data_IF_386609935063
#
_entry.id   IF_386609935063
#
_cell.length_a   1.000
_cell.length_b   1.000
_cell.length_c   1.000
_cell.angle_alpha   90.00
_cell.angle_beta   90.00
_cell.angle_gamma   90.00
#
_symmetry.space_group_name_H-M   'P 1'
#
loop_
_entity.id
_entity.type
_entity.pdbx_description
1 polymer ?
#
# COMPACT_ATOMS: atom_id res chain seq x y z
N UNK A 1 17.40 3.54 -3.00
CA UNK A 1 16.62 2.62 -2.51
C UNK A 1 16.84 2.96 -0.94
N UNK A 2 16.33 3.05 0.07
CA UNK A 2 16.53 3.59 1.43
C UNK A 2 16.33 2.22 2.73
N UNK A 3 17.69 2.38 3.00
CA UNK A 3 18.03 1.16 3.53
C UNK A 3 17.38 0.06 4.00
N UNK A 4 16.72 0.10 5.50
CA UNK A 4 15.75 -1.14 5.80
C UNK A 4 14.31 -0.73 5.10
N UNK A 5 13.89 0.19 5.05
CA UNK A 5 12.56 0.65 4.41
C UNK A 5 12.23 0.22 2.83
N UNK A 6 12.94 -0.24 2.14
CA UNK A 6 13.70 -0.28 0.61
C UNK A 6 12.35 0.94 -0.47
N UNK A 7 12.05 1.73 0.16
CA UNK A 7 11.54 2.95 -0.50
C UNK A 7 11.88 3.10 -1.53
N UNK A 8 11.64 3.49 -2.57
CA UNK A 8 12.41 4.33 -3.63
C UNK A 8 12.05 5.47 -4.46
N UNK A 9 12.55 5.99 -4.22
CA UNK A 9 12.63 7.87 -4.85
C UNK A 9 13.11 8.26 -5.69
N UNK A 10 12.27 8.34 -7.13
CA UNK A 10 12.60 9.31 -7.82
C UNK A 10 13.45 10.58 -7.22
N UNK A 11 14.78 10.88 -8.03
CA UNK A 11 15.35 12.61 -7.44
C UNK A 11 15.58 13.50 -8.44
N UNK A 12 14.77 13.50 -9.50
CA UNK A 12 15.16 14.75 -10.50
C UNK A 12 14.51 16.13 -9.73
N UNK A 13 15.43 16.89 -9.66
CA UNK A 13 15.84 18.23 -9.57
C UNK A 13 14.81 19.19 -10.11
N UNK A 14 13.86 19.97 -9.35
CA UNK A 14 12.80 20.85 -10.16
C UNK A 14 11.31 19.68 -10.52
N UNK A 15 11.35 18.77 -10.78
CA UNK A 15 10.65 18.02 -11.25
C UNK A 15 9.35 17.17 -10.18
N UNK A 16 8.26 16.75 -10.34
CA UNK A 16 7.40 15.75 -10.38
C UNK A 16 8.14 14.67 -9.65
N UNK A 17 7.86 13.97 -8.51
CA UNK A 17 9.05 12.68 -7.83
C UNK A 17 7.95 11.89 -7.48
N UNK A 18 8.47 10.56 -7.92
CA UNK A 18 7.38 9.50 -7.09
C UNK A 18 8.18 8.47 -6.23
N UNK A 19 7.20 8.22 -5.15
CA UNK A 19 7.83 7.40 -3.97
C UNK A 19 6.98 6.29 -3.83
N UNK A 20 8.09 4.90 -4.25
CA UNK A 20 7.05 3.77 -3.88
C UNK A 20 7.70 2.99 -2.45
N UNK A 21 6.50 2.93 -1.22
CA UNK A 21 6.46 2.88 0.07
C UNK A 21 5.89 1.72 0.36
N UNK A 22 6.86 0.33 0.18
CA UNK A 22 6.04 -0.99 0.67
C UNK A 22 5.13 -0.80 2.00
N UNK A 23 3.94 -1.58 2.11
CA UNK A 23 3.58 -1.11 2.98
C UNK A 23 4.37 -2.10 4.56
N UNK A 24 5.01 -3.12 4.03
CA UNK A 24 5.83 -4.05 4.78
C UNK A 24 6.85 -4.72 4.10
N UNK A 25 8.06 -4.21 4.86
CA UNK A 25 9.24 -4.81 4.53
C UNK A 25 9.79 -6.33 4.66
N UNK A 26 9.09 -6.53 6.16
CA UNK A 26 9.44 -8.43 6.35
C UNK A 26 9.29 -8.81 5.52
N UNK A 27 10.49 -9.57 5.27
CA UNK A 27 10.51 -10.64 4.43
C UNK A 27 10.05 -10.26 2.62
N UNK A 28 10.60 -8.84 2.28
CA UNK A 28 10.65 -8.50 1.18
C UNK A 28 12.20 -8.36 0.76
N UNK A 29 12.45 -8.08 -0.47
CA UNK A 29 13.81 -8.30 -1.16
C UNK A 29 13.56 -7.47 -1.84
N UNK A 30 14.06 -5.99 -1.88
CA UNK A 30 14.18 -4.59 -3.35
C UNK A 30 15.57 -4.42 -3.82
N UNK A 31 15.64 -4.29 -5.31
CA UNK A 31 16.73 -4.49 -5.93
C UNK A 31 16.40 -2.88 -6.94
N UNK A 32 17.09 -1.91 -7.18
CA UNK A 32 17.55 -1.23 -7.37
C UNK A 32 18.20 -1.27 -9.40
N UNK A 33 17.46 -1.63 -10.39
CA UNK A 33 18.38 -1.85 -11.90
C UNK A 33 18.31 -1.00 -12.89
N UNK A 34 19.56 -0.53 -14.06
CA UNK A 34 19.15 0.01 -14.97
C UNK A 34 18.18 -0.23 -15.83
N UNK A 35 17.56 0.27 -16.71
CA UNK A 35 16.16 0.02 -17.62
C UNK A 35 16.30 0.79 -18.67
N UNK A 36 15.29 0.87 -19.59
CA UNK A 36 15.20 1.65 -20.65
C UNK A 36 13.67 2.01 -20.61
N UNK A 37 13.48 3.06 -21.29
CA UNK A 37 11.53 3.56 -21.19
C UNK A 37 11.69 4.04 -22.67
N UNK A 38 10.65 3.52 -23.15
CA UNK A 38 10.36 4.20 -25.00
C UNK A 38 9.36 5.11 -24.80
N UNK A 39 9.09 6.24 -24.97
CA UNK A 39 7.98 7.33 -24.86
C UNK A 39 7.26 7.05 -26.20
N UNK A 40 8.04 7.00 -27.59
CA UNK A 40 7.80 7.39 -28.99
C UNK A 40 8.49 6.27 -29.15
N UNK A 41 7.93 5.78 -30.32
CA UNK A 41 8.40 4.66 -31.67
C UNK A 41 10.15 5.46 -31.74
N UNK A 42 11.01 4.30 -31.78
CA UNK A 42 12.11 4.54 -32.12
C UNK A 42 13.06 5.29 -31.08
N UNK A 43 12.67 5.67 -29.98
CA UNK A 43 12.73 6.58 -28.77
C UNK A 43 13.54 5.62 -27.55
N UNK A 44 14.56 5.25 -27.36
CA UNK A 44 14.91 4.88 -26.29
C UNK A 44 15.78 5.58 -25.24
N UNK A 45 15.35 5.51 -24.42
CA UNK A 45 15.73 6.29 -22.73
C UNK A 45 16.45 5.85 -21.74
N UNK A 46 17.75 5.54 -21.27
CA UNK A 46 18.25 4.82 -20.30
C UNK A 46 16.94 5.36 -18.87
N UNK A 47 16.66 4.10 -18.25
CA UNK A 47 15.91 4.59 -16.94
C UNK A 47 16.14 3.82 -15.93
N UNK A 48 16.08 3.80 -14.91
CA UNK A 48 15.96 2.97 -13.80
C UNK A 48 14.47 2.42 -13.37
N UNK A 49 14.97 0.70 -13.25
CA UNK A 49 13.62 0.37 -12.95
C UNK A 49 13.86 -0.27 -11.17
N UNK A 50 12.66 -0.58 -10.25
CA UNK A 50 12.47 -1.31 -8.86
C UNK A 50 11.74 -2.40 -8.94
N UNK A 51 12.88 -3.67 -8.41
CA UNK A 51 12.10 -4.75 -8.72
C UNK A 51 11.90 -5.15 -6.88
N UNK A 52 10.68 -5.20 -6.84
CA UNK A 52 10.37 -6.18 -5.37
C UNK A 52 10.11 -7.70 -5.85
N UNK A 53 10.43 -8.41 -4.81
CA UNK A 53 10.38 -9.67 -4.56
C UNK A 53 9.64 -10.11 -3.25
N UNK A 54 9.31 -11.32 -3.02
CA UNK A 54 8.68 -11.88 -1.99
C UNK A 54 8.73 -12.99 -1.87
N UNK A 55 9.53 -14.16 -1.30
CA UNK A 55 9.36 -15.83 -1.16
C UNK A 55 8.15 -16.18 0.03
N UNK A 56 7.78 -17.42 -0.58
CA UNK A 56 6.53 -17.97 0.90
C UNK A 56 5.85 -18.86 -0.02
N UNK A 57 4.61 -19.26 0.75
CA UNK A 57 4.42 -21.26 0.25
C UNK A 57 2.71 -20.68 0.49
N UNK A 58 2.04 -21.10 -0.48
CA UNK A 58 0.29 -20.81 -0.95
C UNK A 58 0.44 -18.81 -1.27
N UNK A 59 -0.68 -18.87 -0.83
CA UNK A 59 -1.41 -17.03 -1.66
C UNK A 59 -0.08 -16.20 -0.76
N UNK A 60 0.77 -15.15 -1.06
CA UNK A 60 1.51 -14.24 -0.69
C UNK A 60 0.52 -12.64 -1.61
N UNK A 61 0.50 -12.01 -0.62
CA UNK A 61 0.36 -10.89 -0.81
C UNK A 61 1.56 -9.89 -1.19
N UNK A 62 1.88 -9.07 -1.60
CA UNK A 62 2.42 -7.57 -1.82
C UNK A 62 1.80 -6.28 -1.98
N UNK A 63 1.77 -5.18 -0.98
CA UNK A 63 1.23 -4.11 -1.11
C UNK A 63 2.02 -2.84 -1.05
N UNK A 64 2.03 -1.95 -1.91
CA UNK A 64 2.70 -0.62 -2.14
C UNK A 64 2.01 0.57 -1.99
N UNK A 65 2.69 1.32 -1.42
CA UNK A 65 1.67 2.94 -1.84
C UNK A 65 2.75 3.40 -2.89
N UNK A 66 1.71 4.13 -4.03
CA UNK A 66 2.62 5.12 -4.89
C UNK A 66 2.10 6.60 -4.78
N UNK A 67 3.04 7.49 -4.17
CA UNK A 67 2.96 8.97 -3.39
C UNK A 67 3.44 9.77 -4.58
N UNK A 68 3.07 10.18 -5.30
CA UNK A 68 3.63 11.47 -6.12
C UNK A 68 3.71 12.70 -5.30
N UNK A 69 5.33 13.19 -5.65
CA UNK A 69 5.49 14.55 -4.84
C UNK A 69 5.51 15.97 -6.54
N UNK A 70 5.14 17.10 -5.91
CA UNK A 70 5.14 18.24 -6.12
C UNK A 70 6.78 18.23 -6.63
N UNK A 71 7.19 19.34 -7.37
CA UNK A 71 8.47 20.04 -7.53
C UNK A 71 8.73 20.33 -6.27
N UNK A 72 10.47 19.85 -5.88
CA UNK A 72 10.60 20.00 -4.62
C UNK A 72 10.31 19.67 -2.81
N UNK A 73 8.72 18.98 -3.13
CA UNK A 73 8.49 18.39 -2.18
C UNK A 73 9.08 16.92 -1.71
N UNK A 74 9.37 16.71 -0.53
CA UNK A 74 10.68 15.87 0.46
C UNK A 74 8.79 15.14 1.22
N UNK A 75 8.52 15.46 1.81
CA UNK A 75 7.44 14.57 2.62
C UNK A 75 6.84 13.49 2.28
N UNK A 76 6.84 12.55 3.23
CA UNK A 76 6.17 11.15 2.65
C UNK A 76 4.97 10.71 3.42
N UNK A 77 4.07 10.13 3.23
CA UNK A 77 3.07 9.95 4.17
C UNK A 77 3.49 8.27 4.88
N UNK A 78 2.89 8.72 6.25
CA UNK A 78 3.16 7.55 7.25
C UNK A 78 2.09 6.20 6.45
N UNK A 79 3.02 5.61 6.10
CA UNK A 79 2.40 3.96 5.77
C UNK A 79 2.69 3.01 7.27
N UNK A 80 1.32 1.91 7.23
CA UNK A 80 1.84 0.90 8.33
C UNK A 80 0.49 -0.36 7.69
N UNK A 81 0.96 -1.08 8.13
CA UNK A 81 0.14 -2.64 8.08
C UNK A 81 -0.82 -2.12 9.41
N UNK A 82 -2.10 -2.78 9.18
CA UNK A 82 -2.96 -2.92 9.96
C UNK A 82 -3.61 -3.95 9.90
N UNK A 83 -3.50 -4.63 11.37
CA UNK A 83 -4.28 -5.67 11.19
C UNK A 83 -5.57 -6.23 11.08
N UNK A 84 -5.74 -7.24 10.15
CA UNK A 84 -7.56 -7.30 9.75
C UNK A 84 -7.82 -8.93 11.23
N UNK A 85 -8.85 -8.57 11.70
CA UNK A 85 -9.31 -10.01 12.23
C UNK A 85 -11.00 -10.17 11.31
N UNK A 86 -11.22 -11.69 12.04
CA UNK A 86 -12.33 -11.88 11.42
C UNK A 86 -13.79 -11.51 12.87
N UNK A 87 -14.48 -11.29 12.28
CA UNK A 87 -15.73 -11.63 13.74
C UNK A 87 -15.58 -12.00 15.02
N UNK A 88 -14.82 -13.36 14.65
CA UNK A 88 -14.21 -14.25 15.73
C UNK A 88 -13.10 -13.75 16.53
N UNK A 89 -12.74 -13.16 15.92
CA UNK A 89 -11.75 -11.94 16.89
C UNK A 89 -9.93 -12.93 16.41
N UNK A 90 -9.94 -14.03 15.59
CA UNK A 90 -9.20 -14.58 14.59
C UNK A 90 -8.21 -13.38 13.85
N UNK A 91 -7.02 -13.46 14.24
CA UNK A 91 -6.37 -12.67 12.90
C UNK A 91 -6.21 -13.46 11.45
N UNK A 92 -6.69 -12.86 10.55
CA UNK A 92 -6.59 -12.76 9.49
C UNK A 92 -4.79 -12.72 8.56
N UNK A 93 -5.01 -13.93 8.40
CA UNK A 93 -3.56 -14.09 7.30
C UNK A 93 -3.73 -13.19 5.41
N UNK A 94 -2.17 -12.07 5.96
CA UNK A 94 -2.40 -11.31 4.36
C UNK A 94 -2.76 -11.79 3.13
N UNK A 95 -2.74 -13.25 2.85
CA UNK A 95 -3.17 -13.60 1.49
C UNK A 95 -4.72 -14.69 1.50
N UNK A 96 -5.41 -13.77 2.70
CA UNK A 96 -7.00 -13.55 2.54
C UNK A 96 -7.12 -12.62 2.21
N UNK A 97 -6.58 -11.68 3.27
CA UNK A 97 -7.30 -10.17 3.17
C UNK A 97 -6.40 -9.32 3.76
N UNK A 98 -5.98 -7.94 3.28
CA UNK A 98 -5.18 -7.02 3.81
C UNK A 98 -5.36 -5.88 4.48
N UNK A 99 -4.67 -5.21 5.54
CA UNK A 99 -5.05 -3.63 5.53
C UNK A 99 -3.58 -2.57 5.85
N UNK A 100 -3.92 -1.30 4.78
CA UNK A 100 -3.02 -0.28 4.78
C UNK A 100 -3.58 0.83 5.27
N UNK A 101 -3.08 1.55 6.59
CA UNK A 101 -2.95 2.93 7.11
C UNK A 101 -2.19 3.47 6.59
N UNK A 102 -2.53 4.43 5.62
CA UNK A 102 -1.91 5.92 4.89
C UNK A 102 -2.59 7.06 5.90
N UNK A 103 -1.65 8.14 6.57
CA UNK A 103 -1.77 9.67 7.10
C UNK A 103 -0.92 10.26 5.84
N UNK A 104 -0.83 11.06 5.43
CA UNK A 104 -0.78 12.29 4.32
C UNK A 104 -0.35 13.22 5.13
N UNK A 105 0.92 14.03 4.63
CA UNK A 105 1.51 14.52 5.22
C UNK A 105 0.74 16.18 5.13
N UNK A 106 0.56 16.37 6.10
CA UNK A 106 0.01 17.62 7.01
C UNK A 106 -1.64 17.55 7.24
N UNK A 107 -2.32 16.27 7.35
CA UNK A 107 -3.19 15.79 7.37
C UNK A 107 -3.50 14.96 9.27
N UNK A 108 -4.43 15.53 9.73
CA UNK A 108 -4.76 14.51 10.83
C UNK A 108 -5.83 13.41 10.53
N UNK A 109 -6.25 13.52 9.63
CA UNK A 109 -7.01 12.40 9.01
C UNK A 109 -5.90 10.78 9.14
N UNK A 110 -6.47 9.57 9.05
CA UNK A 110 -5.94 8.59 8.46
C UNK A 110 -7.42 7.39 7.64
N UNK A 111 -6.43 7.67 6.68
CA UNK A 111 -6.72 6.65 5.93
C UNK A 111 -6.56 5.02 5.77
N UNK A 112 -7.48 3.58 6.13
CA UNK A 112 -7.22 2.87 5.98
C UNK A 112 -7.85 2.08 4.79
N UNK A 113 -7.21 1.46 4.24
CA UNK A 113 -7.70 0.20 2.49
C UNK A 113 -7.63 -0.86 3.27
N UNK A 114 -8.58 -1.49 3.01
CA UNK A 114 -8.67 -2.81 3.34
C UNK A 114 -8.94 -3.41 2.28
N UNK A 115 -8.36 -4.71 1.73
CA UNK A 115 -8.74 -5.23 -0.35
C UNK A 115 -8.46 -6.81 0.91
N UNK A 116 -10.23 -7.38 0.42
CA UNK A 116 -10.22 -9.05 1.03
C UNK A 116 -9.74 -9.49 -0.94
N UNK A 117 -8.94 -10.74 -0.23
CA UNK A 117 -8.21 -11.57 -1.46
C UNK A 117 -9.26 -12.68 -1.81
N UNK A 118 -10.27 -12.76 -1.35
CA UNK A 118 -11.28 -14.10 -1.80
C UNK A 118 -12.61 -12.92 -1.57
N UNK A 119 -13.35 -13.13 -2.81
CA UNK A 119 -14.80 -12.62 -2.99
C UNK A 119 -15.89 -12.85 -1.67
N UNK A 120 -16.12 -12.21 -0.90
CA UNK A 120 -17.17 -12.56 -0.07
C UNK A 120 -18.21 -13.53 -0.49
N UNK A 121 -18.44 -14.77 -0.35
CA UNK A 121 -19.38 -15.52 -0.54
C UNK A 121 -20.47 -15.29 0.21
N UNK A 122 -20.76 -15.26 1.68
CA UNK A 122 -21.86 -15.19 2.32
C UNK A 122 -21.81 -13.94 3.32
N UNK A 123 -22.86 -14.02 4.49
CA UNK A 123 -22.52 -13.02 5.41
C UNK A 123 -21.93 -13.08 6.15
N UNK A 124 -21.46 -14.06 6.50
CA UNK A 124 -20.01 -14.61 7.73
C UNK A 124 -18.40 -14.15 7.32
N UNK A 125 -19.20 -13.43 6.08
CA UNK A 125 -17.48 -12.65 5.24
C UNK A 125 -17.02 -11.52 6.12
N UNK A 126 -17.04 -11.14 6.76
CA UNK A 126 -16.83 -9.65 7.14
C UNK A 126 -15.55 -9.44 7.93
N UNK A 127 -15.00 -9.18 8.11
CA UNK A 127 -13.72 -8.18 8.96
C UNK A 127 -13.44 -7.26 9.73
N UNK A 128 -12.99 -7.26 10.89
CA UNK A 128 -12.77 -6.44 11.86
C UNK A 128 -11.44 -5.60 11.64
N UNK A 129 -11.50 -4.60 11.54
CA UNK A 129 -10.44 -3.57 11.41
C UNK A 129 -10.53 -2.11 12.18
N UNK A 130 -10.00 -2.07 13.10
CA UNK A 130 -9.86 -0.80 14.11
C UNK A 130 -10.86 -0.84 14.74
N UNK A 131 -12.11 -1.84 14.95
CA UNK A 131 -13.00 -2.00 16.07
C UNK A 131 -14.20 -2.02 15.57
N UNK A 132 -14.33 -1.80 13.67
CA UNK A 132 -14.96 -1.50 12.93
C UNK A 132 -15.46 -2.81 12.30
N UNK A 133 -17.11 -3.53 12.48
CA UNK A 133 -17.12 -4.57 11.14
C UNK A 133 -17.37 -3.76 9.75
N UNK A 134 -16.83 -4.28 8.64
CA UNK A 134 -16.90 -4.07 7.15
C UNK A 134 -16.77 -5.08 6.51
N UNK A 135 -17.80 -4.86 5.77
CA UNK A 135 -18.26 -5.29 4.34
C UNK A 135 -17.82 -5.26 3.30
N UNK A 136 -17.23 -6.03 1.93
CA UNK A 136 -17.29 -5.84 0.90
C UNK A 136 -15.18 -6.58 0.36
N UNK A 137 -15.32 -6.11 -0.81
CA UNK A 137 -13.69 -6.38 -1.55
C UNK A 137 -12.46 -5.59 -1.23
N UNK A 138 -13.24 -4.23 -1.61
CA UNK A 138 -12.28 -3.19 -1.18
C UNK A 138 -12.97 -1.76 -0.38
N UNK A 139 -12.42 -1.95 0.96
CA UNK A 139 -13.13 -0.60 1.57
C UNK A 139 -12.28 0.14 2.25
N UNK A 140 -12.63 1.59 2.36
CA UNK A 140 -11.54 2.63 2.39
C UNK A 140 -12.52 3.20 3.79
N UNK A 141 -11.61 3.16 4.64
CA UNK A 141 -12.21 3.71 6.35
C UNK A 141 -10.93 4.85 6.12
N UNK A 142 -12.00 5.84 6.75
CA UNK A 142 -11.31 7.33 7.23
C UNK A 142 -11.61 7.40 8.62
N UNK A 143 -10.19 7.63 9.50
CA UNK A 143 -10.42 7.55 11.02
C UNK A 143 -10.11 9.63 11.08
N UNK A 144 -11.04 9.89 11.59
CA UNK A 144 -10.75 11.47 12.19
C UNK A 144 -11.02 11.69 13.98
N UNK A 145 -9.78 11.62 14.89
CA UNK A 145 -10.30 11.87 16.13
C UNK A 145 -10.66 10.29 16.28
N UNK A 146 -11.93 10.58 16.92
CA UNK A 146 -12.73 9.65 17.44
C UNK A 146 -13.87 9.03 16.45
N UNK A 147 -13.81 9.49 15.22
CA UNK A 147 -15.15 9.32 14.00
C UNK A 147 -13.97 8.55 13.51
N UNK A 148 -15.08 7.10 12.87
CA UNK A 148 -14.93 6.29 11.65
C UNK A 148 -15.95 6.62 10.80
N UNK A 149 -15.48 6.35 9.57
CA UNK A 149 -16.00 6.15 8.27
C UNK A 149 -15.61 5.09 7.65
N UNK A 150 -16.90 4.22 6.63
CA UNK A 150 -16.32 3.29 6.07
C UNK A 150 -17.09 3.36 5.13
N UNK A 151 -16.19 3.28 3.68
CA UNK A 151 -17.01 3.50 2.30
C UNK A 151 -16.45 2.17 1.61
N UNK A 152 -18.06 1.31 0.77
CA UNK A 152 -17.21 0.42 0.24
C UNK A 152 -16.53 1.17 -1.18
N UNK A 153 -16.00 0.70 -1.53
CA UNK A 153 -15.06 1.11 -3.14
C UNK A 153 -16.03 0.21 -4.67
N UNK A 154 -15.86 -1.13 -4.21
CA UNK A 154 -16.45 -2.63 -5.02
C UNK A 154 -16.70 -3.05 -4.33
#
# INVERSE_FOLDING_TARGET
MEGESLICRTTTLGEANLSIIPVTADGLRGEVGEGMISSEYNLLEPNANAAYSRTGKGCISMMQVLYPHRPGDTALPRVRKVPVYRHTGERVHDGQAEACGIQLPGMEEEFILVVSHRAPSGHYDSYVVQGMQIFGEIVLMTLHGSKKQATVII
#
